data_IF_419279780144
#
_entry.id   IF_419279780144
#
_cell.length_a   1.000
_cell.length_b   1.000
_cell.length_c   1.000
_cell.angle_alpha   90.00
_cell.angle_beta   90.00
_cell.angle_gamma   90.00
#
_symmetry.space_group_name_H-M   'P 1'
#
loop_
_entity.id
_entity.type
_entity.pdbx_description
1 polymer ?
#
# COMPACT_ATOMS: atom_id res chain seq x y z
N UNK A 1 -13.00 11.84 -13.79
CA UNK A 1 -12.38 10.59 -13.60
C UNK A 1 -12.70 9.93 -12.36
N UNK A 2 -12.65 8.39 -12.25
CA UNK A 2 -13.09 8.00 -10.93
C UNK A 2 -11.83 8.04 -10.45
N UNK A 3 -12.07 8.54 -8.64
CA UNK A 3 -10.97 8.82 -7.90
C UNK A 3 -10.86 7.11 -7.47
N UNK A 4 -9.56 6.46 -7.92
CA UNK A 4 -9.05 5.07 -7.52
C UNK A 4 -8.85 4.92 -6.81
N UNK A 5 -8.94 4.89 -5.35
CA UNK A 5 -8.48 4.78 -3.80
C UNK A 5 -7.71 3.39 -4.07
N UNK A 6 -6.27 3.30 -3.51
CA UNK A 6 -5.56 1.93 -3.45
C UNK A 6 -4.70 1.85 -1.71
N UNK A 7 -4.24 0.96 -1.66
CA UNK A 7 -3.68 0.06 -0.69
C UNK A 7 -2.59 1.12 0.28
N UNK A 8 -1.86 1.87 -0.50
CA UNK A 8 -0.99 2.56 -0.10
C UNK A 8 -1.89 4.64 0.63
N UNK A 9 -3.24 4.70 -0.26
CA UNK A 9 -3.55 5.73 0.55
C UNK A 9 -4.43 5.14 1.51
N UNK A 10 -5.12 3.94 1.81
CA UNK A 10 -5.65 3.09 3.04
C UNK A 10 -4.35 3.24 4.44
N UNK A 11 -3.29 2.85 3.93
CA UNK A 11 -1.94 3.09 5.09
C UNK A 11 -1.67 4.29 5.66
N UNK A 12 -1.61 5.14 4.55
CA UNK A 12 -1.49 6.89 4.96
C UNK A 12 -2.95 7.36 5.54
N UNK A 13 -3.76 6.90 5.28
CA UNK A 13 -4.84 7.22 6.20
C UNK A 13 -4.55 6.90 7.60
N UNK A 14 -4.55 5.72 7.72
CA UNK A 14 -4.55 5.31 9.00
C UNK A 14 -3.53 5.66 9.60
N UNK A 15 -2.45 5.92 9.40
CA UNK A 15 -1.11 6.57 9.98
C UNK A 15 -1.84 7.71 10.55
N UNK A 16 -1.70 8.71 9.49
CA UNK A 16 -2.92 9.98 9.83
C UNK A 16 -3.78 9.86 10.85
N UNK A 17 -4.54 9.30 10.96
CA UNK A 17 -5.48 9.06 12.05
C UNK A 17 -5.44 8.17 13.23
N UNK A 18 -4.19 7.86 13.21
CA UNK A 18 -3.50 7.09 14.62
C UNK A 18 -2.77 8.60 14.87
N UNK A 19 -2.11 9.03 14.61
CA UNK A 19 -1.42 10.43 14.55
C UNK A 19 -1.83 11.26 15.23
N UNK A 20 -3.29 11.39 14.68
CA UNK A 20 -4.28 12.79 15.24
C UNK A 20 -4.85 12.07 16.40
N UNK A 21 -4.62 11.17 16.59
CA UNK A 21 -5.31 10.52 18.31
C UNK A 21 -4.78 10.84 19.23
N UNK A 22 -3.42 11.52 19.33
CA UNK A 22 -2.97 12.06 20.19
C UNK A 22 -3.09 13.56 20.46
N UNK A 23 -3.60 14.30 19.25
CA UNK A 23 -4.02 15.89 19.36
C UNK A 23 -5.00 16.44 19.66
N UNK A 24 -4.95 17.37 20.95
CA UNK A 24 -6.05 17.86 21.09
C UNK A 24 -7.04 18.32 20.13
N UNK A 25 -8.54 17.56 19.83
CA UNK A 25 -9.57 18.23 19.05
C UNK A 25 -9.41 19.19 18.16
N UNK A 26 -9.56 20.69 19.47
CA UNK A 26 -9.75 22.02 18.79
C UNK A 26 -8.91 22.28 17.58
N UNK A 27 -7.24 22.17 17.73
CA UNK A 27 -6.38 22.28 16.80
C UNK A 27 -6.61 21.35 15.62
N UNK A 28 -6.69 19.88 15.77
CA UNK A 28 -6.94 19.52 14.60
C UNK A 28 -8.53 19.69 13.51
N UNK A 29 -8.93 19.96 14.17
CA UNK A 29 -10.39 21.32 13.31
C UNK A 29 -10.26 22.03 12.81
N UNK A 30 -9.18 23.05 13.56
CA UNK A 30 -8.80 24.39 13.21
C UNK A 30 -8.25 23.52 11.51
N UNK A 31 -7.12 23.45 12.24
CA UNK A 31 -5.86 22.50 11.05
C UNK A 31 -6.81 22.12 10.05
N UNK A 32 -7.84 21.38 9.90
CA UNK A 32 -8.60 20.90 8.68
C UNK A 32 -9.14 21.84 8.01
N UNK A 33 -9.77 22.65 8.84
CA UNK A 33 -10.64 23.58 8.35
C UNK A 33 -9.78 24.51 7.22
N UNK A 34 -8.71 24.95 7.81
CA UNK A 34 -7.89 25.47 7.27
C UNK A 34 -7.13 24.96 6.08
N UNK A 35 -6.67 23.68 5.71
CA UNK A 35 -6.75 22.96 4.71
C UNK A 35 -7.95 22.72 4.10
N UNK A 36 -8.85 22.50 4.29
CA UNK A 36 -10.43 22.58 3.48
C UNK A 36 -10.75 24.10 2.94
N UNK A 37 -10.50 24.94 3.27
CA UNK A 37 -10.53 26.11 2.99
C UNK A 37 -10.31 26.81 1.54
N UNK A 38 -8.81 26.64 2.23
CA UNK A 38 -7.78 27.14 1.42
C UNK A 38 -7.43 26.26 0.14
N UNK A 39 -7.34 24.74 0.09
CA UNK A 39 -6.96 23.85 -0.69
C UNK A 39 -8.16 22.88 -1.31
N UNK A 40 -9.39 22.66 -0.61
CA UNK A 40 -10.12 21.39 -1.22
C UNK A 40 -11.51 22.29 -1.44
N UNK A 41 -11.42 23.15 -0.90
CA UNK A 41 -13.08 24.22 -1.26
C UNK A 41 -12.93 24.40 -2.84
N UNK A 42 -11.78 25.12 -3.29
CA UNK A 42 -11.45 25.71 -4.59
C UNK A 42 -11.71 24.85 -5.53
N UNK A 43 -11.31 23.73 -5.38
CA UNK A 43 -11.55 22.38 -6.47
C UNK A 43 -12.42 22.07 -6.44
N UNK A 44 -13.65 21.43 -5.50
CA UNK A 44 -14.53 21.02 -5.28
C UNK A 44 -15.77 21.30 -6.36
N UNK A 45 -15.78 22.77 -6.88
CA UNK A 45 -16.74 23.32 -7.78
C UNK A 45 -16.45 22.68 -9.17
N UNK A 46 -15.77 21.81 -9.26
CA UNK A 46 -15.45 20.99 -10.64
C UNK A 46 -15.59 19.20 -10.37
N UNK A 47 -16.27 19.03 -9.25
CA UNK A 47 -16.30 17.75 -8.96
C UNK A 47 -17.72 17.29 -8.68
N UNK A 48 -18.25 15.95 -9.52
CA UNK A 48 -19.59 15.98 -8.95
C UNK A 48 -20.30 15.43 -8.24
N UNK A 49 -21.02 15.82 -7.48
CA UNK A 49 -21.65 15.61 -5.97
C UNK A 49 -21.88 13.82 -5.54
N UNK A 50 -21.81 13.07 -6.37
CA UNK A 50 -21.45 11.61 -6.20
C UNK A 50 -19.87 11.26 -5.20
N UNK A 51 -19.16 12.15 -5.98
CA UNK A 51 -17.66 11.90 -5.63
C UNK A 51 -17.21 12.83 -4.86
N UNK A 52 -17.93 13.99 -4.42
CA UNK A 52 -17.11 15.23 -3.56
C UNK A 52 -16.90 14.40 -2.29
N UNK A 53 -17.35 13.34 -1.61
CA UNK A 53 -16.83 12.61 -0.41
C UNK A 53 -15.03 12.43 0.01
N UNK A 54 -15.43 11.43 -1.73
CA UNK A 54 -14.14 10.30 -2.01
C UNK A 54 -12.96 11.46 -1.98
N UNK A 55 -13.26 12.62 -3.14
CA UNK A 55 -12.47 13.38 -3.85
C UNK A 55 -12.12 14.60 -2.21
N UNK A 56 -12.94 15.22 -1.66
CA UNK A 56 -12.40 15.52 -0.09
C UNK A 56 -11.26 14.93 0.62
N UNK A 57 -11.88 13.66 1.15
CA UNK A 57 -11.31 12.93 1.54
C UNK A 57 -9.31 12.90 0.88
N UNK A 58 -9.18 12.39 0.14
CA UNK A 58 -7.94 11.92 -1.11
C UNK A 58 -7.44 13.25 -0.98
N UNK A 59 -7.80 14.24 -1.25
CA UNK A 59 -6.56 15.89 -1.59
C UNK A 59 -6.69 16.23 -0.04
N UNK A 60 -7.13 15.82 1.02
CA UNK A 60 -7.21 16.30 2.29
C UNK A 60 -5.50 14.82 2.60
N UNK A 61 -5.84 13.79 2.33
CA UNK A 61 -4.56 13.24 2.59
C UNK A 61 -3.70 13.13 1.69
N UNK A 62 -3.56 13.68 0.33
CA UNK A 62 -2.47 13.85 -0.43
C UNK A 62 -1.65 15.25 0.23
N UNK A 63 -2.62 16.40 0.65
CA UNK A 63 -1.95 17.57 1.11
C UNK A 63 -1.31 16.98 2.21
N UNK A 64 -1.50 16.16 3.04
CA UNK A 64 -0.76 15.25 4.69
C UNK A 64 0.31 14.59 4.05
N UNK A 65 0.13 14.32 2.57
CA UNK A 65 1.42 13.18 2.54
C UNK A 65 2.57 14.60 2.09
N UNK A 66 2.07 15.89 0.88
CA UNK A 66 3.22 16.63 0.51
C UNK A 66 3.93 17.61 1.68
N UNK A 67 3.08 17.88 2.61
CA UNK A 67 3.77 18.34 3.53
C UNK A 67 4.40 17.78 4.59
N UNK A 68 4.25 16.40 4.79
CA UNK A 68 5.02 15.54 5.76
C UNK A 68 5.77 15.04 5.31
N UNK A 69 5.93 15.07 4.10
CA UNK A 69 6.79 13.44 3.25
C UNK A 69 6.99 13.89 1.86
N UNK A 70 7.02 15.11 1.71
CA UNK A 70 7.63 16.09 0.33
C UNK A 70 8.60 16.22 0.31
N UNK A 71 9.36 15.97 1.01
CA UNK A 71 11.12 15.85 0.98
C UNK A 71 11.42 14.27 0.42
N UNK A 72 12.49 14.93 -0.51
CA UNK A 72 13.33 13.73 -1.34
C UNK A 72 13.49 12.84 -0.67
N UNK A 73 13.96 12.85 0.40
CA UNK A 73 14.37 11.59 1.50
C UNK A 73 13.28 10.56 2.16
N UNK A 74 12.09 11.09 2.47
CA UNK A 74 10.97 10.70 3.09
C UNK A 74 10.01 10.12 2.51
N UNK A 75 9.78 8.83 2.68
CA UNK A 75 8.19 7.89 2.37
C UNK A 75 7.08 7.99 3.62
N UNK A 76 5.94 7.75 2.66
CA UNK A 76 5.22 7.51 3.30
C UNK A 76 4.74 6.34 3.64
N UNK A 77 4.07 6.08 4.80
CA UNK A 77 4.20 4.63 5.41
C UNK A 77 3.22 3.71 4.02
N UNK A 78 2.50 4.30 3.35
CA UNK A 78 1.89 3.41 2.27
C UNK A 78 2.83 3.38 0.98
N UNK A 79 3.64 4.23 0.80
CA UNK A 79 5.00 4.22 0.21
C UNK A 79 5.81 3.08 0.58
N UNK A 80 5.75 2.91 1.61
CA UNK A 80 6.83 1.87 2.44
C UNK A 80 6.19 0.54 1.79
N UNK A 81 5.08 0.37 2.39
CA UNK A 81 4.08 -1.02 2.58
C UNK A 81 3.94 -1.27 0.80
N UNK A 82 3.89 -0.55 -0.31
CA UNK A 82 4.03 -1.33 -1.53
C UNK A 82 5.26 -1.38 -2.11
N UNK A 83 6.83 -0.89 -1.59
CA UNK A 83 7.75 -1.60 -2.06
C UNK A 83 8.05 -2.45 -1.27
N UNK A 84 7.87 -2.55 -0.24
CA UNK A 84 7.84 -4.46 0.73
C UNK A 84 7.29 -5.29 -0.26
N UNK A 85 5.79 -4.91 -0.51
CA UNK A 85 5.03 -5.87 -0.65
C UNK A 85 5.30 -6.12 -2.20
N UNK A 86 5.96 -5.36 -3.30
CA UNK A 86 6.64 -5.34 -4.33
C UNK A 86 8.03 -6.39 -4.65
N UNK A 87 8.69 -6.04 -3.29
CA UNK A 87 9.98 -7.04 -2.81
C UNK A 87 9.39 -8.29 -2.67
N UNK A 88 8.78 -8.54 -1.63
CA UNK A 88 7.83 -9.89 -0.95
C UNK A 88 7.52 -10.79 -2.57
N UNK A 89 6.79 -9.95 -3.42
CA UNK A 89 6.22 -10.51 -4.84
C UNK A 89 7.47 -10.92 -5.64
N UNK A 90 8.09 -10.45 -5.30
CA UNK A 90 10.29 -11.07 -6.05
C UNK A 90 10.49 -12.13 -5.26
N UNK A 91 10.88 -11.81 -4.61
CA UNK A 91 11.26 -13.09 -3.11
C UNK A 91 10.77 -14.41 -3.52
N UNK A 92 9.51 -13.78 -3.51
CA UNK A 92 8.47 -15.38 -3.43
C UNK A 92 8.70 -15.89 -5.08
N UNK A 93 8.63 -14.83 -6.02
CA UNK A 93 8.29 -15.88 -7.64
C UNK A 93 10.03 -16.44 -7.61
N UNK A 94 11.33 -16.03 -7.25
CA UNK A 94 12.43 -16.13 -7.39
C UNK A 94 12.66 -17.88 -6.62
N UNK A 95 11.99 -17.48 -5.33
CA UNK A 95 12.32 -18.79 -4.06
C UNK A 95 10.81 -20.01 -5.53
N UNK A 96 9.89 -19.74 -5.87
CA UNK A 96 8.26 -20.49 -6.32
C UNK A 96 9.88 -21.28 -7.63
N UNK A 97 10.48 -20.23 -8.19
CA UNK A 97 11.17 -21.23 -9.35
C UNK A 97 12.35 -21.63 -8.92
N UNK A 98 13.37 -21.37 -7.90
CA UNK A 98 14.22 -22.26 -7.21
C UNK A 98 13.40 -23.45 -6.44
N UNK A 99 12.49 -23.57 -5.87
CA UNK A 99 11.75 -24.72 -5.23
C UNK A 99 11.38 -25.90 -6.20
N UNK A 100 10.67 -25.21 -7.00
CA UNK A 100 9.87 -25.65 -8.32
C UNK A 100 10.92 -26.34 -9.08
N UNK A 101 12.07 -25.90 -9.21
CA UNK A 101 13.45 -26.34 -10.25
C UNK A 101 14.14 -27.88 -9.66
N UNK A 102 14.20 -27.25 -8.26
CA UNK A 102 14.64 -28.62 -7.01
C UNK A 102 13.89 -30.04 -7.18
N UNK A 103 12.51 -29.26 -6.92
CA UNK A 103 11.87 -30.53 -6.91
C UNK A 103 11.42 -31.15 -8.45
N UNK A 104 11.26 -30.20 -9.05
CA UNK A 104 11.21 -31.00 -10.54
C UNK A 104 12.83 -31.63 -11.12
N UNK A 105 13.95 -31.02 -10.60
CA UNK A 105 15.02 -32.15 -10.87
C UNK A 105 15.00 -33.45 -10.04
N UNK A 106 14.60 -33.07 -9.00
CA UNK A 106 14.64 -34.14 -8.31
C UNK A 106 13.58 -35.74 -8.80
N UNK A 107 12.56 -34.90 -9.49
CA UNK A 107 11.17 -36.41 -10.11
C UNK A 107 12.33 -36.78 -10.92
N UNK A 108 13.00 -35.77 -11.91
CA UNK A 108 13.86 -36.10 -13.34
C UNK A 108 14.45 -36.93 -13.28
N UNK A 109 15.16 -36.72 -11.97
CA UNK A 109 16.75 -37.50 -11.99
C UNK A 109 16.21 -39.22 -11.49
N UNK A 110 15.26 -39.28 -11.42
CA UNK A 110 15.36 -40.84 -10.87
C UNK A 110 15.35 -41.46 -12.40
N UNK A 111 16.59 -42.37 -11.88
CA UNK A 111 17.46 -43.50 -12.91
C UNK A 111 16.45 -44.74 -12.88
N UNK A 112 15.87 -45.23 -12.06
CA UNK A 112 15.13 -46.26 -12.07
C UNK A 112 16.31 -47.71 -11.42
N UNK A 113 17.16 -47.04 -10.79
CA UNK A 113 18.44 -47.95 -10.30
C UNK A 113 17.92 -48.18 -8.60
N UNK A 114 17.02 -47.75 -8.00
CA UNK A 114 16.41 -48.09 -6.31
C UNK A 114 15.13 -47.83 -6.46
N UNK A 115 14.83 -49.11 -5.56
CA UNK A 115 12.96 -49.50 -5.72
C UNK A 115 12.85 -47.89 -4.93
N UNK A 116 11.92 -47.18 -5.35
CA UNK A 116 11.25 -45.97 -4.71
C UNK A 116 10.50 -46.26 -3.47
N UNK A 117 10.79 -45.72 -2.10
CA UNK A 117 9.54 -45.90 -1.10
C UNK A 117 8.39 -45.21 -1.21
N UNK A 118 7.40 -45.58 -1.35
CA UNK A 118 6.16 -45.53 -1.64
C UNK A 118 5.69 -44.35 -0.83
N UNK A 119 5.83 -43.94 0.40
CA UNK A 119 5.98 -43.11 1.14
C UNK A 119 6.49 -41.57 1.14
N UNK A 120 7.68 -41.86 -0.24
CA UNK A 120 7.81 -40.59 -0.47
C UNK A 120 6.78 -39.75 -1.72
N UNK A 121 5.82 -40.85 -1.93
CA UNK A 121 5.10 -40.38 -3.14
C UNK A 121 3.53 -39.80 -2.45
N UNK A 122 3.54 -39.80 -1.44
CA UNK A 122 1.98 -39.19 -0.17
C UNK A 122 2.06 -37.65 0.08
#
# INVERSE_FOLDING_TARGET
MKLLWNYKDIFDLEYFLHKDSTVPDGTLRQRDRALFVEHIEPALQQCPKDQQRLFILHNWLEHRRRTEFGTADSLSPGALFVEAHRTLRLISLVAGLFFGSIAGLSFFNYAGTTPVNIFSFL
#
